data_IF_288395195061
#
_entry.id   IF_288395195061
#
_cell.length_a   1.000
_cell.length_b   1.000
_cell.length_c   1.000
_cell.angle_alpha   90.00
_cell.angle_beta   90.00
_cell.angle_gamma   90.00
#
_symmetry.space_group_name_H-M   'P 1'
#
loop_
_entity.id
_entity.type
_entity.pdbx_description
1 polymer ?
#
# COMPACT_ATOMS: atom_id res chain seq x y z
N UNK A 1 -2.53 63.27 -3.10
CA UNK A 1 -3.13 63.92 -4.64
C UNK A 1 -1.49 63.79 -5.11
N UNK A 2 -1.33 63.21 -6.67
CA UNK A 2 -0.17 63.50 -7.54
C UNK A 2 -0.67 64.63 -8.57
N UNK A 3 0.16 65.67 -9.19
CA UNK A 3 0.92 64.89 -10.24
C UNK A 3 2.49 65.65 -10.49
N UNK A 4 3.29 64.65 -11.09
CA UNK A 4 3.75 63.54 -12.37
C UNK A 4 4.37 65.39 -13.25
N UNK A 5 5.58 64.53 -13.75
CA UNK A 5 6.01 65.10 -14.99
C UNK A 5 7.03 63.99 -15.44
N UNK A 6 7.29 63.46 -16.44
CA UNK A 6 8.41 62.20 -17.00
C UNK A 6 9.56 62.69 -17.76
N UNK A 7 10.90 62.05 -17.79
CA UNK A 7 11.08 62.18 -18.99
C UNK A 7 12.75 61.07 -19.20
N UNK A 8 13.01 60.36 -20.37
CA UNK A 8 13.43 58.91 -20.56
C UNK A 8 14.96 59.24 -20.44
N UNK A 9 15.83 58.08 -20.43
CA UNK A 9 16.78 57.70 -21.37
C UNK A 9 17.37 56.41 -21.12
N UNK A 10 17.40 55.76 -22.27
CA UNK A 10 17.82 54.21 -22.86
C UNK A 10 19.81 54.44 -22.94
N UNK A 11 19.81 53.18 -22.19
CA UNK A 11 20.77 52.68 -22.59
C UNK A 11 21.12 51.09 -22.72
N UNK A 12 20.64 50.75 -24.02
CA UNK A 12 21.29 49.01 -24.14
C UNK A 12 22.73 48.81 -24.16
N UNK A 13 23.04 47.72 -23.08
CA UNK A 13 24.59 46.91 -23.36
C UNK A 13 24.23 45.68 -23.09
N UNK A 14 24.31 44.42 -23.91
CA UNK A 14 24.58 43.14 -24.05
C UNK A 14 25.56 42.96 -23.55
N UNK A 15 25.81 41.57 -22.82
CA UNK A 15 26.71 40.93 -22.53
C UNK A 15 25.97 39.36 -22.45
N UNK A 16 26.69 38.74 -23.50
CA UNK A 16 26.44 37.62 -23.84
C UNK A 16 27.46 36.49 -22.73
N UNK A 17 27.32 36.05 -22.15
CA UNK A 17 28.23 34.65 -21.23
C UNK A 17 28.24 33.25 -20.80
N UNK A 18 28.57 32.60 -21.83
CA UNK A 18 28.45 31.15 -21.79
C UNK A 18 29.23 30.04 -20.62
N UNK A 19 28.10 29.83 -20.14
CA UNK A 19 28.28 28.25 -19.86
C UNK A 19 28.96 27.98 -18.55
N UNK A 20 28.34 27.50 -17.22
CA UNK A 20 28.60 26.15 -16.77
C UNK A 20 28.15 25.56 -16.32
N UNK A 21 28.07 24.16 -17.15
CA UNK A 21 27.05 23.44 -16.75
C UNK A 21 26.94 22.51 -15.00
N UNK A 22 26.05 22.57 -14.50
CA UNK A 22 25.55 21.77 -13.48
C UNK A 22 25.01 20.78 -14.03
N UNK A 23 25.00 19.42 -14.20
CA UNK A 23 24.16 18.39 -14.20
C UNK A 23 23.36 17.69 -13.07
N UNK A 24 22.46 18.93 -12.49
CA UNK A 24 21.77 18.43 -11.51
C UNK A 24 20.60 17.19 -12.08
N UNK A 25 21.18 15.85 -11.63
CA UNK A 25 19.92 15.02 -11.54
C UNK A 25 18.77 15.73 -10.41
N UNK A 26 17.79 16.67 -11.38
CA UNK A 26 16.60 16.68 -10.27
C UNK A 26 15.98 14.82 -10.44
N UNK A 27 16.21 14.51 -8.89
CA UNK A 27 15.64 13.21 -8.53
C UNK A 27 14.26 13.74 -8.10
N UNK A 28 13.53 13.76 -9.67
CA UNK A 28 12.07 14.04 -9.49
C UNK A 28 11.06 13.10 -7.91
N UNK A 29 11.32 13.25 -7.20
CA UNK A 29 10.57 13.12 -6.28
C UNK A 29 9.11 13.08 -6.49
N UNK A 30 8.90 11.98 -6.35
CA UNK A 30 6.62 11.83 -6.88
C UNK A 30 6.12 12.79 -5.98
N UNK A 31 5.85 13.72 -6.50
CA UNK A 31 5.32 15.05 -5.68
C UNK A 31 3.88 14.25 -5.51
N UNK A 32 3.84 13.57 -4.57
CA UNK A 32 2.22 13.40 -4.73
C UNK A 32 1.18 14.21 -4.78
N UNK A 33 0.60 14.24 -5.56
CA UNK A 33 -0.92 14.71 -6.36
C UNK A 33 -1.73 15.06 -4.43
N UNK A 34 -1.37 15.66 -3.61
CA UNK A 34 -2.71 15.66 -2.44
C UNK A 34 -4.16 16.94 -3.09
N UNK A 35 -4.97 16.01 -2.82
CA UNK A 35 -6.17 17.04 -3.02
C UNK A 35 -5.70 18.24 -2.19
N UNK A 36 -6.73 19.30 -2.99
CA UNK A 36 -5.79 20.79 -2.37
C UNK A 36 -6.47 20.76 -0.36
N UNK A 37 -7.10 19.64 0.20
CA UNK A 37 -6.89 19.66 1.77
C UNK A 37 -6.20 18.98 2.17
N UNK A 38 -5.23 18.47 1.70
CA UNK A 38 -3.91 17.96 2.18
C UNK A 38 -4.41 16.18 1.60
N UNK A 39 -5.40 15.29 1.30
CA UNK A 39 -5.93 14.26 1.73
C UNK A 39 -5.24 13.46 0.40
N UNK A 40 -4.86 12.09 0.12
CA UNK A 40 -4.07 11.27 -1.11
C UNK A 40 -5.16 10.31 -1.08
N UNK A 41 -5.16 9.94 -2.42
CA UNK A 41 -6.03 8.75 -2.83
C UNK A 41 -5.65 7.93 -4.48
N UNK A 42 -5.73 6.98 -4.42
CA UNK A 42 -4.81 6.37 -5.48
C UNK A 42 -5.48 6.80 -7.27
N UNK A 43 -6.51 7.23 -7.66
CA UNK A 43 -7.05 8.20 -8.10
C UNK A 43 -7.63 7.04 -9.04
N UNK A 44 -7.36 5.80 -8.89
CA UNK A 44 -7.91 4.51 -9.41
C UNK A 44 -8.47 3.58 -8.77
N UNK A 45 -9.91 2.87 -8.66
CA UNK A 45 -10.13 1.63 -7.78
C UNK A 45 -9.50 0.48 -8.78
N UNK A 46 -9.26 -0.36 -7.68
CA UNK A 46 -8.63 -1.58 -7.62
C UNK A 46 -9.26 -2.79 -6.62
N UNK A 47 -8.98 -3.77 -7.23
CA UNK A 47 -9.53 -4.94 -6.01
C UNK A 47 -8.54 -5.84 -5.59
N UNK A 48 -9.08 -6.50 -4.75
CA UNK A 48 -8.72 -8.17 -4.02
C UNK A 48 -8.54 -9.02 -5.77
N UNK A 49 -7.44 -9.46 -5.98
CA UNK A 49 -7.79 -10.74 -7.32
C UNK A 49 -7.95 -11.94 -6.72
N UNK A 50 -6.70 -12.39 -5.06
CA UNK A 50 -6.31 -14.01 -4.99
C UNK A 50 -6.49 -13.89 -3.42
N UNK A 51 -7.38 -15.06 -3.01
CA UNK A 51 -6.93 -15.22 -1.52
C UNK A 51 -6.81 -17.15 -1.35
N UNK A 52 -5.77 -17.41 -0.70
CA UNK A 52 -5.20 -18.72 -0.69
C UNK A 52 -4.97 -18.94 0.85
N UNK A 53 -5.04 -20.23 1.41
CA UNK A 53 -4.03 -20.43 2.31
C UNK A 53 -3.36 -21.88 1.95
N UNK A 54 -1.87 -22.18 2.81
CA UNK A 54 -0.70 -23.04 2.63
C UNK A 54 -2.15 -24.49 3.46
N UNK A 55 -2.31 -23.85 4.11
CA UNK A 55 -3.49 -25.40 5.01
C UNK A 55 -4.30 -24.91 5.30
N UNK A 56 -5.16 -25.92 4.83
CA UNK A 56 -7.00 -25.66 5.29
C UNK A 56 -7.32 -26.61 6.29
N UNK A 57 -7.07 -27.21 7.09
CA UNK A 57 -7.75 -28.34 8.06
C UNK A 57 -7.82 -27.30 9.66
N UNK A 58 -8.87 -27.52 9.80
CA UNK A 58 -9.21 -26.43 11.07
C UNK A 58 -8.38 -26.72 12.32
N UNK A 59 -7.63 -25.85 13.22
CA UNK A 59 -6.72 -25.82 14.28
C UNK A 59 -5.59 -26.29 14.14
N UNK A 60 -4.92 -26.12 12.71
CA UNK A 60 -3.97 -26.54 11.80
C UNK A 60 -2.56 -25.36 12.18
N UNK A 61 -1.66 -25.52 12.64
CA UNK A 61 -0.50 -24.63 12.94
C UNK A 61 0.37 -24.68 12.02
N UNK A 62 1.21 -23.44 11.87
CA UNK A 62 1.99 -22.61 11.08
C UNK A 62 1.19 -22.54 9.13
N UNK A 63 -0.15 -22.50 9.51
CA UNK A 63 -0.39 -21.90 7.91
C UNK A 63 -0.11 -20.39 7.62
N UNK A 64 -0.18 -20.34 6.36
CA UNK A 64 0.40 -18.87 5.90
C UNK A 64 -1.32 -18.52 5.23
N UNK A 65 -1.46 -17.40 5.37
CA UNK A 65 -2.54 -17.34 4.46
C UNK A 65 -2.52 -15.94 3.23
N UNK A 66 -2.38 -15.90 2.38
CA UNK A 66 -2.29 -15.31 0.94
C UNK A 66 -3.49 -14.32 0.44
N UNK A 67 -2.95 -13.21 0.51
CA UNK A 67 -4.07 -12.04 -0.40
C UNK A 67 -3.15 -11.50 -1.30
N UNK A 68 -3.52 -11.51 -2.61
CA UNK A 68 -2.86 -11.36 -4.16
C UNK A 68 -3.87 -9.83 -4.56
N UNK A 69 -3.08 -8.73 -5.03
CA UNK A 69 -3.60 -7.64 -5.38
C UNK A 69 -3.18 -6.64 -7.00
N UNK A 70 -3.19 -6.28 -7.47
CA UNK A 70 -2.49 -5.49 -8.70
C UNK A 70 -3.23 -4.19 -8.17
N UNK A 71 -1.70 -3.59 -7.95
CA UNK A 71 -2.02 -1.93 -8.32
C UNK A 71 -2.12 -1.43 -9.35
N UNK A 72 -2.63 -0.63 -10.18
CA UNK A 72 -3.00 -0.62 -11.36
C UNK A 72 -1.84 0.82 -11.93
N UNK A 73 -0.92 0.25 -12.80
CA UNK A 73 0.13 1.28 -13.74
C UNK A 73 -0.48 3.11 -13.80
N UNK A 74 -1.98 2.91 -13.64
CA UNK A 74 -2.64 4.29 -13.72
C UNK A 74 -2.81 4.61 -12.61
N UNK A 75 -2.38 4.24 -11.45
CA UNK A 75 -2.39 4.57 -9.87
C UNK A 75 -1.99 5.63 -9.60
N UNK A 76 -2.06 7.26 -9.12
CA UNK A 76 -1.68 8.25 -9.40
C UNK A 76 -0.60 8.50 -7.83
N UNK A 77 -0.94 7.67 -7.11
CA UNK A 77 -0.39 7.08 -5.63
C UNK A 77 0.80 5.72 -5.65
N UNK A 78 1.91 5.34 -4.99
CA UNK A 78 2.05 4.23 -4.75
C UNK A 78 0.91 3.54 -3.50
N UNK A 79 0.98 2.62 -3.08
CA UNK A 79 0.62 1.61 -1.90
C UNK A 79 1.71 1.47 -0.61
N UNK A 80 1.24 2.06 0.23
CA UNK A 80 1.91 2.88 1.38
C UNK A 80 1.99 1.38 2.93
N UNK A 81 0.35 1.25 3.03
CA UNK A 81 0.51 0.40 3.97
C UNK A 81 -1.41 -0.62 3.58
N UNK A 82 -1.69 -1.76 3.95
CA UNK A 82 -2.72 -2.63 3.91
C UNK A 82 -3.30 -3.13 5.53
N UNK A 83 -4.13 -3.26 5.30
CA UNK A 83 -5.10 -3.28 6.70
C UNK A 83 -5.91 -4.44 6.35
N UNK A 84 -5.36 -5.58 6.75
CA UNK A 84 -6.48 -7.50 6.71
C UNK A 84 -7.43 -7.63 8.16
N UNK A 85 -8.03 -7.78 8.11
CA UNK A 85 -9.52 -8.02 9.34
C UNK A 85 -10.52 -9.02 8.90
N UNK A 86 -10.69 -10.15 9.32
CA UNK A 86 -11.56 -11.03 9.45
C UNK A 86 -12.84 -10.55 9.53
N UNK A 87 -13.46 -11.13 9.45
CA UNK A 87 -14.85 -10.64 9.50
C UNK A 87 -16.12 -11.82 9.84
N UNK A 88 -16.49 -12.03 10.92
CA UNK A 88 -17.20 -13.18 11.31
C UNK A 88 -16.64 -14.74 11.61
N UNK A 89 -17.80 -15.31 12.08
CA UNK A 89 -16.28 -16.98 12.34
C UNK A 89 -15.77 -16.69 13.71
N UNK A 90 -15.22 -18.17 13.87
CA UNK A 90 -14.24 -17.88 15.14
C UNK A 90 -12.57 -16.94 14.81
N UNK A 91 -12.78 -16.97 16.19
CA UNK A 91 -11.63 -15.51 15.78
C UNK A 91 -10.67 -16.42 15.68
N UNK A 92 -9.54 -16.09 14.32
CA UNK A 92 -7.91 -16.50 14.40
C UNK A 92 -6.76 -15.49 14.52
N UNK A 93 -6.37 -15.95 15.78
CA UNK A 93 -5.25 -14.85 16.00
C UNK A 93 -3.97 -15.20 15.42
N UNK A 94 -3.22 -13.69 14.93
CA UNK A 94 -1.83 -13.34 14.18
C UNK A 94 -0.73 -13.42 14.68
N UNK A 95 0.27 -13.90 13.94
CA UNK A 95 1.67 -13.73 14.46
C UNK A 95 2.23 -12.85 13.45
N UNK A 96 2.51 -11.12 13.95
CA UNK A 96 2.79 -10.05 13.25
C UNK A 96 4.55 -10.37 12.68
N UNK A 97 5.26 -11.41 12.73
CA UNK A 97 6.74 -11.87 12.84
C UNK A 97 6.84 -12.60 12.00
N UNK A 98 5.29 -13.60 11.25
CA UNK A 98 4.97 -14.31 10.30
C UNK A 98 4.31 -13.60 9.37
N UNK A 99 4.22 -12.55 8.86
CA UNK A 99 3.54 -11.42 8.04
C UNK A 99 5.00 -11.42 7.04
N UNK A 100 4.90 -11.59 6.08
CA UNK A 100 5.38 -11.38 4.70
C UNK A 100 4.24 -10.30 3.68
N UNK A 101 5.28 -9.86 2.84
CA UNK A 101 5.08 -9.79 1.45
C UNK A 101 6.06 -9.85 -0.23
N UNK A 102 5.52 -10.01 -1.12
CA UNK A 102 6.32 -10.16 -2.07
C UNK A 102 5.37 -9.84 -3.82
N UNK A 103 6.48 -9.57 -4.41
CA UNK A 103 6.00 -8.96 -5.60
C UNK A 103 6.17 -9.98 -7.19
N UNK A 104 5.00 -9.83 -8.09
CA UNK A 104 4.88 -10.20 -9.31
C UNK A 104 4.61 -11.89 -9.27
N UNK A 105 3.76 -12.36 -7.78
CA UNK A 105 3.73 -13.53 -7.32
C UNK A 105 5.14 -14.58 -7.09
N UNK A 106 6.35 -13.54 -7.22
CA UNK A 106 7.39 -14.22 -6.92
C UNK A 106 7.75 -14.00 -5.40
N UNK A 107 7.65 -15.73 -4.61
CA UNK A 107 8.11 -15.51 -3.37
C UNK A 107 9.75 -14.87 -3.29
N UNK A 108 10.51 -15.52 -4.16
CA UNK A 108 11.97 -14.52 -3.92
C UNK A 108 12.21 -12.63 -4.45
N UNK A 109 11.16 -12.52 -4.64
CA UNK A 109 11.17 -10.75 -4.86
C UNK A 109 10.28 -10.34 -3.52
N UNK A 110 11.16 -10.89 -2.65
CA UNK A 110 10.33 -10.32 -1.56
C UNK A 110 10.37 -8.89 -1.21
N UNK A 111 9.17 -8.14 -0.09
CA UNK A 111 9.22 -6.61 -0.39
C UNK A 111 9.59 -6.44 1.18
N UNK A 112 10.39 -5.33 1.48
CA UNK A 112 10.84 -4.95 2.81
C UNK A 112 9.44 -5.03 3.29
N UNK A 113 8.98 -4.81 4.35
CA UNK A 113 7.94 -4.49 5.32
C UNK A 113 8.63 -3.40 6.52
N UNK A 114 7.93 -2.51 6.65
CA UNK A 114 8.22 -1.66 8.03
C UNK A 114 7.38 -2.32 9.25
N UNK A 115 6.55 -1.51 9.45
CA UNK A 115 6.11 -1.29 10.73
C UNK A 115 4.59 -2.55 10.47
N UNK A 116 4.58 -3.65 11.54
CA UNK A 116 3.44 -4.64 11.27
C UNK A 116 2.93 -5.12 12.56
N UNK A 117 1.86 -4.55 12.83
CA UNK A 117 0.90 -4.88 13.75
C UNK A 117 -0.46 -5.49 13.73
N UNK A 118 -0.85 -6.24 14.77
CA UNK A 118 -1.90 -7.04 15.04
C UNK A 118 -2.61 -6.15 15.57
N UNK A 119 -3.85 -6.03 15.98
CA UNK A 119 -4.95 -5.74 17.23
C UNK A 119 -4.80 -6.44 17.94
N UNK A 120 -4.97 -6.59 19.11
CA UNK A 120 -5.98 -7.90 19.70
C UNK A 120 -6.89 -8.16 20.20
N UNK A 121 -7.90 -7.56 19.64
CA UNK A 121 -9.35 -7.37 20.13
C UNK A 121 -9.99 -7.60 18.66
N UNK A 122 -9.03 -6.74 17.67
CA UNK A 122 -10.04 -7.15 16.04
C UNK A 122 -9.56 -7.94 15.41
N UNK A 123 -7.72 -8.54 15.75
CA UNK A 123 -6.96 -9.28 14.84
C UNK A 123 -6.71 -8.68 13.55
N UNK A 124 -7.15 -7.49 13.54
CA UNK A 124 -6.52 -6.50 12.07
C UNK A 124 -5.31 -6.53 12.38
N UNK A 125 -4.76 -7.17 11.12
CA UNK A 125 -2.78 -7.31 10.75
C UNK A 125 -3.20 -5.72 10.00
N UNK A 126 -2.05 -4.97 9.92
CA UNK A 126 -1.94 -3.45 9.51
C UNK A 126 0.00 -3.77 9.56
N UNK A 127 -0.05 -3.61 8.01
CA UNK A 127 1.39 -3.50 7.37
C UNK A 127 1.95 -2.32 6.55
N UNK A 128 2.70 -2.17 6.57
CA UNK A 128 3.56 -0.61 6.06
C UNK A 128 4.91 -1.10 4.96
N UNK A 129 4.12 -1.37 3.72
CA UNK A 129 5.83 -1.50 2.85
C UNK A 129 6.82 -0.13 3.19
N UNK A 130 7.75 -0.58 3.19
CA UNK A 130 8.90 0.18 3.39
C UNK A 130 10.35 -0.52 2.60
N UNK A 131 10.45 0.06 1.23
CA UNK A 131 9.68 1.36 0.81
C UNK A 131 8.34 1.31 0.17
N UNK A 132 7.48 2.12 0.19
CA UNK A 132 6.22 2.39 -0.76
C UNK A 132 6.37 1.46 -2.08
N UNK A 133 4.99 0.58 -2.04
CA UNK A 133 4.82 -0.47 -3.92
C UNK A 133 4.54 0.41 -4.49
N UNK A 134 5.42 0.81 -5.65
CA UNK A 134 4.77 1.24 -7.26
C UNK A 134 3.74 1.32 -7.89
N UNK A 135 2.59 1.89 -8.28
CA UNK A 135 1.81 1.52 -9.32
C UNK A 135 2.67 0.50 -10.15
N UNK A 136 1.79 -0.59 -11.03
CA UNK A 136 2.33 -1.37 -11.74
C UNK A 136 2.65 -3.02 -10.76
N UNK A 137 2.50 -3.12 -9.61
CA UNK A 137 2.52 -4.17 -9.33
C UNK A 137 1.75 -5.01 -8.88
N UNK A 138 2.39 -6.18 -9.08
CA UNK A 138 1.25 -7.23 -8.47
C UNK A 138 1.87 -7.02 -7.07
N UNK A 139 1.08 -7.38 -5.95
CA UNK A 139 1.49 -7.66 -4.35
C UNK A 139 0.73 -8.76 -3.80
N UNK A 140 1.47 -9.32 -3.19
CA UNK A 140 1.24 -10.67 -2.40
C UNK A 140 1.47 -10.71 -0.82
N UNK A 141 0.53 -10.31 -0.02
CA UNK A 141 0.93 -10.31 1.56
C UNK A 141 0.09 -11.75 1.87
N UNK A 142 1.11 -12.38 3.02
CA UNK A 142 1.26 -13.24 3.52
C UNK A 142 1.28 -12.93 5.10
N UNK A 143 0.26 -13.25 5.72
CA UNK A 143 -0.25 -13.27 7.27
C UNK A 143 -0.29 -14.51 7.74
N UNK A 144 0.42 -14.84 8.87
CA UNK A 144 0.39 -16.16 10.08
C UNK A 144 -0.47 -15.99 11.01
N UNK A 145 -1.14 -16.66 10.57
CA UNK A 145 -2.14 -17.42 11.91
C UNK A 145 -0.95 -18.36 12.95
N UNK A 146 -1.37 -18.14 14.15
CA UNK A 146 -0.99 -18.68 15.29
C UNK A 146 -1.08 -20.37 14.92
N UNK A 147 -2.67 -20.53 14.50
CA UNK A 147 -3.76 -21.42 14.25
C UNK A 147 -5.06 -21.14 13.67
N UNK A 148 -4.90 -22.08 12.68
CA UNK A 148 -6.45 -22.03 11.76
C UNK A 148 -7.33 -22.36 12.15
N UNK A 149 -8.87 -21.54 12.13
CA UNK A 149 -9.81 -21.40 12.73
C UNK A 149 -10.16 -22.90 13.63
N UNK A 150 -11.28 -22.66 14.62
CA UNK A 150 -11.25 -24.26 15.54
C UNK A 150 -12.48 -24.43 14.97
N UNK A 151 -13.54 -24.26 13.81
CA UNK A 151 -14.47 -24.40 13.43
C UNK A 151 -13.88 -24.59 12.01
N UNK A 152 -14.67 -25.73 11.22
CA UNK A 152 -14.47 -25.52 9.40
C UNK A 152 -15.88 -24.53 8.71
N UNK A 153 -15.45 -24.08 7.65
CA UNK A 153 -16.54 -22.84 6.99
C UNK A 153 -15.85 -22.34 6.35
N UNK A 154 -16.33 -21.46 5.49
CA UNK A 154 -15.28 -19.76 5.07
C UNK A 154 -15.52 -18.54 5.67
N UNK A 155 -14.22 -18.29 6.04
CA UNK A 155 -14.08 -16.96 6.44
C UNK A 155 -13.44 -16.07 5.78
N UNK A 156 -14.28 -14.71 6.13
CA UNK A 156 -13.94 -13.66 4.96
C UNK A 156 -13.06 -12.93 5.24
N UNK A 157 -12.22 -12.23 4.71
CA UNK A 157 -10.87 -11.17 5.14
C UNK A 157 -11.23 -9.90 4.46
N UNK A 158 -11.72 -9.20 4.62
CA UNK A 158 -11.73 -7.44 4.31
C UNK A 158 -10.58 -7.02 3.99
N UNK A 159 -10.02 -6.68 2.83
CA UNK A 159 -8.45 -6.02 2.40
C UNK A 159 -8.99 -3.98 2.31
N UNK A 160 -7.76 -3.40 2.52
CA UNK A 160 -7.84 -2.20 2.75
C UNK A 160 -6.79 -1.66 2.60
N UNK A 161 -6.50 -1.11 1.60
CA UNK A 161 -5.47 -0.33 1.30
C UNK A 161 -5.39 1.39 1.14
N UNK A 162 -3.83 1.48 1.30
CA UNK A 162 -3.62 3.41 1.88
C UNK A 162 -2.65 3.57 0.99
N UNK A 163 -2.32 4.94 0.43
CA UNK A 163 -1.69 5.55 0.00
C UNK A 163 -0.46 6.63 0.97
N UNK A 164 0.36 6.93 0.79
CA UNK A 164 0.92 7.54 1.60
C UNK A 164 0.95 9.04 1.87
N UNK A 165 1.19 10.04 2.87
CA UNK A 165 0.19 11.07 3.12
C UNK A 165 -0.15 11.33 4.65
N UNK A 166 -0.58 12.38 4.69
CA UNK A 166 -0.88 12.54 6.41
C UNK A 166 -2.15 12.24 6.46
N UNK A 167 -3.43 12.29 5.74
CA UNK A 167 -4.49 12.19 5.49
C UNK A 167 -5.09 10.79 4.25
N UNK A 168 -4.17 10.12 4.58
CA UNK A 168 -4.44 8.77 3.35
C UNK A 168 -6.26 8.36 3.00
N UNK A 169 -6.52 8.46 2.19
CA UNK A 169 -7.88 8.21 1.77
C UNK A 169 -7.67 6.63 1.69
N UNK A 170 -8.72 5.57 2.69
CA UNK A 170 -8.65 4.08 2.54
C UNK A 170 -9.18 3.90 1.21
N UNK A 171 -9.05 2.76 0.45
CA UNK A 171 -9.67 1.79 -0.73
C UNK A 171 -9.49 0.36 0.11
N UNK A 172 -11.14 0.42 0.13
CA UNK A 172 -11.42 -1.37 0.69
C UNK A 172 -11.37 -2.05 -1.04
N UNK A 173 -10.89 -3.60 -0.81
CA UNK A 173 -10.47 -3.68 -1.92
C UNK A 173 -11.56 -5.32 -2.28
N UNK A 174 -11.92 -5.59 -0.97
CA UNK A 174 -13.16 -6.53 -1.44
C UNK A 174 -12.69 -7.59 -0.44
N UNK A 175 -13.74 -8.97 -0.03
CA UNK A 175 -12.87 -9.79 0.67
C UNK A 175 -12.82 -10.85 -0.11
N UNK A 176 -11.66 -11.32 0.65
CA UNK A 176 -11.07 -12.88 0.50
C UNK A 176 -11.50 -13.97 1.34
N UNK A 177 -12.04 -14.65 0.39
CA UNK A 177 -12.87 -15.83 1.44
C UNK A 177 -11.94 -17.00 1.29
N UNK A 178 -11.51 -17.21 2.58
CA UNK A 178 -10.56 -18.59 3.15
C UNK A 178 -11.55 -20.02 3.60
N UNK A 179 -11.28 -21.44 2.61
CA UNK A 179 -12.07 -22.09 3.27
C UNK A 179 -11.23 -22.82 3.74
N UNK A 180 -12.10 -23.93 5.19
CA UNK A 180 -10.94 -24.86 6.31
C UNK A 180 -11.80 -25.63 6.21
N UNK A 181 -11.91 -26.72 6.47
CA UNK A 181 -12.24 -28.18 6.44
C UNK A 181 -12.26 -28.74 7.86
N UNK A 182 -12.77 -29.91 8.11
CA UNK A 182 -12.63 -30.75 9.65
C UNK A 182 -11.17 -31.19 9.15
N UNK A 183 -10.55 -31.86 10.30
CA UNK A 183 -9.21 -32.75 10.01
C UNK A 183 -9.77 -34.02 9.56
N UNK A 184 -9.10 -34.69 8.54
CA UNK A 184 -9.22 -35.88 8.33
C UNK A 184 -8.28 -36.96 9.13
#
# INVERSE_FOLDING_TARGET
MKPLKQLSQVLIVGTVAVGIGSSGTTNQSAQAIQFADGRTSFGVPFQLGESSTTQASVRFRGATYYFTFDLPKTASQPLQRVKIRQKGGALVEFDSVRTKAFLNRDSKQNCKLGEVNVDSKTQEVDLVFDPPIQPGQTVTVGIGPFENPSVSGVYQFGVKAFPPGGQPQEQFLGYGPLRFFDAR
#
